data_IF_930582269580
#
_entry.id   IF_930582269580
#
_cell.length_a   1.000
_cell.length_b   1.000
_cell.length_c   1.000
_cell.angle_alpha   90.00
_cell.angle_beta   90.00
_cell.angle_gamma   90.00
#
_symmetry.space_group_name_H-M   'P 1'
#
loop_
_entity.id
_entity.type
_entity.pdbx_description
1 polymer ?
#
# COMPACT_ATOMS: atom_id res chain seq x y z
N UNK A 1 -11.52 8.26 -5.17
CA UNK A 1 -12.51 8.01 -4.44
C UNK A 1 -12.43 7.96 -2.63
N UNK A 2 -12.86 9.09 -2.35
CA UNK A 2 -13.03 8.80 -0.61
C UNK A 2 -13.43 7.99 0.02
N UNK A 3 -12.80 7.56 1.32
CA UNK A 3 -13.35 6.18 2.07
C UNK A 3 -14.97 7.00 2.93
N UNK A 4 -15.13 8.44 2.77
CA UNK A 4 -16.50 8.41 3.48
C UNK A 4 -17.48 9.27 2.47
N UNK A 5 -17.50 9.40 1.23
CA UNK A 5 -18.39 10.11 -0.01
C UNK A 5 -19.16 9.13 -0.82
N UNK A 6 -18.42 8.13 -0.57
CA UNK A 6 -19.38 6.71 -1.53
C UNK A 6 -19.37 5.42 -0.75
N UNK A 7 -19.93 5.45 0.27
CA UNK A 7 -19.63 4.24 0.87
C UNK A 7 -19.99 2.41 0.61
N UNK A 8 -21.14 2.75 -0.21
CA UNK A 8 -21.67 1.91 -1.35
C UNK A 8 -21.17 1.41 -2.36
N UNK A 9 -20.04 2.11 -3.03
CA UNK A 9 -19.87 2.37 -4.18
C UNK A 9 -18.77 1.05 -4.10
N UNK A 10 -19.19 0.23 -5.15
CA UNK A 10 -17.82 -1.07 -5.15
C UNK A 10 -17.02 -1.11 -7.05
N UNK A 11 -15.95 -0.13 -7.03
CA UNK A 11 -14.89 0.39 -7.83
C UNK A 11 -13.71 -1.03 -8.08
N UNK A 12 -14.15 -1.60 -9.54
CA UNK A 12 -12.93 -2.46 -9.89
C UNK A 12 -11.34 -2.10 -9.53
N UNK A 13 -10.28 -2.47 -9.11
CA UNK A 13 -9.16 -2.13 -8.77
C UNK A 13 -8.28 -3.09 -9.10
N UNK A 14 -7.11 -3.13 -8.67
CA UNK A 14 -5.78 -3.59 -9.12
C UNK A 14 -4.51 -3.12 -7.72
N UNK A 15 -4.44 -4.30 -7.02
CA UNK A 15 -3.74 -3.77 -5.77
C UNK A 15 -2.52 -4.59 -5.69
N UNK A 16 -1.33 -4.30 -5.40
CA UNK A 16 0.10 -4.71 -5.19
C UNK A 16 -0.34 -5.71 -3.74
N UNK A 17 -0.38 -7.30 -4.07
CA UNK A 17 0.00 -7.45 -2.13
C UNK A 17 0.97 -8.48 -1.77
N UNK A 18 1.98 -7.87 -1.20
CA UNK A 18 2.66 -7.56 -0.40
C UNK A 18 2.93 -8.77 0.81
N UNK A 19 3.71 -10.08 0.75
CA UNK A 19 3.74 -11.21 1.41
C UNK A 19 4.95 -11.31 2.32
N UNK A 20 4.97 -11.03 3.28
CA UNK A 20 5.78 -11.49 4.88
C UNK A 20 5.71 -11.97 5.59
N UNK A 21 6.36 -12.23 6.64
CA UNK A 21 6.13 -13.06 8.02
C UNK A 21 5.26 -11.81 9.44
N UNK A 22 5.47 -10.54 8.99
CA UNK A 22 4.27 -9.95 9.71
C UNK A 22 3.94 -8.54 8.89
N UNK A 23 2.72 -9.04 8.23
CA UNK A 23 2.26 -8.03 7.47
C UNK A 23 2.53 -6.52 8.42
N UNK A 24 2.27 -6.12 9.78
CA UNK A 24 1.81 -5.36 10.19
C UNK A 24 3.49 -4.71 10.43
N UNK A 25 4.40 -5.63 10.85
CA UNK A 25 5.58 -4.90 10.79
C UNK A 25 5.96 -3.98 9.05
N UNK A 26 6.12 -4.94 7.90
CA UNK A 26 5.97 -4.08 6.80
C UNK A 26 5.10 -3.15 6.86
N UNK A 27 4.25 -2.94 7.17
CA UNK A 27 3.42 -1.35 6.90
C UNK A 27 3.99 -0.54 7.96
N UNK A 28 3.73 -0.76 9.03
CA UNK A 28 5.08 0.18 9.67
C UNK A 28 6.04 0.68 9.25
N UNK A 29 6.95 -0.10 8.68
CA UNK A 29 8.35 0.51 8.09
C UNK A 29 7.92 1.30 6.49
N UNK A 30 7.01 1.15 6.09
CA UNK A 30 6.37 1.82 4.53
C UNK A 30 5.87 3.34 5.27
N UNK A 31 5.26 3.07 6.32
CA UNK A 31 4.49 4.61 6.95
C UNK A 31 5.85 4.90 7.66
N UNK A 32 6.90 4.81 7.75
CA UNK A 32 7.75 5.17 8.64
C UNK A 32 9.07 5.65 7.38
N UNK A 33 8.73 5.24 5.94
CA UNK A 33 9.82 5.51 5.08
C UNK A 33 10.31 6.89 4.86
N UNK A 34 11.05 7.58 4.26
CA UNK A 34 10.97 9.18 4.16
C UNK A 34 10.22 10.10 3.31
N UNK A 35 9.58 8.49 2.24
CA UNK A 35 8.50 9.18 1.55
C UNK A 35 7.34 7.64 2.04
N UNK A 36 6.48 8.52 2.99
CA UNK A 36 5.55 7.14 3.73
C UNK A 36 4.21 6.86 2.75
N UNK A 37 4.69 5.20 2.44
CA UNK A 37 3.82 4.59 1.71
C UNK A 37 2.55 4.21 2.73
N UNK A 38 1.12 4.44 2.61
CA UNK A 38 0.34 3.85 3.44
C UNK A 38 -0.80 2.49 2.67
N UNK A 39 -0.40 1.60 3.02
CA UNK A 39 -1.18 0.51 2.46
C UNK A 39 -2.15 0.23 3.76
N UNK A 40 -2.98 -1.08 3.09
CA UNK A 40 -4.18 -1.84 4.57
C UNK A 40 -4.06 -2.93 4.15
N UNK A 41 -3.79 -3.64 5.48
CA UNK A 41 -3.58 -5.10 5.66
C UNK A 41 -4.58 -5.65 5.44
N UNK A 42 -5.34 -6.73 4.81
CA UNK A 42 -6.26 -8.07 4.80
C UNK A 42 -5.64 -9.36 4.13
N UNK A 43 -6.10 -9.96 4.90
CA UNK A 43 -5.20 -11.34 4.70
C UNK A 43 -3.90 -11.94 5.13
N UNK A 44 -3.67 -11.68 6.10
CA UNK A 44 -2.24 -11.46 6.49
C UNK A 44 -1.00 -10.91 5.52
N UNK A 45 -1.65 -9.92 4.38
CA UNK A 45 -1.25 -9.32 3.18
C UNK A 45 -0.77 -7.75 3.83
N UNK A 46 -0.05 -6.79 3.23
CA UNK A 46 -0.34 -5.37 2.72
C UNK A 46 -0.59 -5.67 1.67
N UNK A 47 -1.91 -4.72 1.47
CA UNK A 47 -2.26 -4.11 0.15
C UNK A 47 -1.85 -2.83 -0.55
N UNK A 48 -1.52 -2.74 -1.58
CA UNK A 48 -0.97 -1.46 -1.89
C UNK A 48 -2.31 -1.19 -3.55
N UNK A 49 -3.32 -0.59 -3.20
CA UNK A 49 -4.00 -0.30 -4.21
C UNK A 49 -3.54 0.85 -5.26
N UNK A 50 -3.02 0.41 -6.45
CA UNK A 50 -2.86 1.18 -7.33
C UNK A 50 -3.81 2.37 -8.21
N UNK A 51 -5.03 2.25 -7.64
CA UNK A 51 -5.78 3.57 -8.01
C UNK A 51 -5.15 4.85 -7.42
N UNK A 52 -4.33 4.65 -5.99
CA UNK A 52 -4.17 5.58 -5.36
C UNK A 52 -2.57 6.38 -5.48
N UNK A 53 -2.05 5.07 -6.61
CA UNK A 53 -0.32 5.77 -6.97
C UNK A 53 -0.39 6.40 -8.38
N UNK A 54 0.17 6.90 -8.33
CA UNK A 54 0.85 8.50 -9.38
C UNK A 54 1.91 7.93 -10.45
N UNK A 55 1.52 8.06 -11.41
CA UNK A 55 2.84 7.15 -12.52
C UNK A 55 3.74 7.55 -12.26
N UNK A 56 4.30 8.74 -11.75
CA UNK A 56 5.17 9.64 -11.89
C UNK A 56 6.17 8.79 -10.50
N UNK A 57 4.90 8.03 -9.76
CA UNK A 57 5.73 8.02 -8.05
C UNK A 57 5.96 6.49 -8.03
N UNK A 58 6.40 5.80 -8.93
CA UNK A 58 6.65 4.47 -9.08
C UNK A 58 8.54 4.13 -8.69
N UNK A 59 9.09 5.08 -8.25
CA UNK A 59 10.58 4.85 -8.45
C UNK A 59 10.56 4.90 -6.74
N UNK A 60 9.53 5.76 -6.22
CA UNK A 60 9.61 6.19 -4.46
C UNK A 60 8.93 4.91 -3.94
N UNK A 61 8.38 4.64 -4.55
CA UNK A 61 7.39 3.64 -3.99
C UNK A 61 8.00 2.02 -4.45
N UNK A 62 8.78 2.06 -5.44
CA UNK A 62 9.55 0.99 -5.21
C UNK A 62 10.76 0.73 -4.70
N UNK A 63 11.33 2.05 -3.60
CA UNK A 63 12.67 2.13 -3.13
C UNK A 63 11.95 1.85 -1.38
N UNK A 64 10.48 2.44 -1.21
CA UNK A 64 10.04 1.83 -0.08
C UNK A 64 9.62 0.63 0.47
N UNK A 65 8.69 0.22 -0.96
CA UNK A 65 8.60 -1.56 -0.73
C UNK A 65 9.78 -2.54 -0.62
N UNK A 66 11.12 -2.60 -0.82
CA UNK A 66 12.00 -2.83 -1.13
C UNK A 66 12.95 -2.94 0.19
N UNK A 67 13.29 -2.00 0.97
CA UNK A 67 13.88 -1.06 2.14
C UNK A 67 12.84 -1.82 3.28
N UNK A 68 11.34 -1.85 3.03
CA UNK A 68 10.51 -2.58 3.77
C UNK A 68 10.55 -3.69 4.22
N UNK A 69 10.54 -4.79 3.18
CA UNK A 69 10.81 -6.01 3.32
C UNK A 69 12.19 -6.52 3.63
N UNK A 70 13.12 -5.91 3.79
CA UNK A 70 14.53 -6.78 4.25
C UNK A 70 14.69 -6.31 5.61
#
# INVERSE_FOLDING_TARGET
VGGGAFPTARIPSIALALSAASASRVEARLREAPVPVVGRIANGRVLLDLRGILPDTEPLLLSAIASALT
#
